data_IF_171178025605
#
_entry.id   IF_171178025605
#
_cell.length_a   1.000
_cell.length_b   1.000
_cell.length_c   1.000
_cell.angle_alpha   90.00
_cell.angle_beta   90.00
_cell.angle_gamma   90.00
#
_symmetry.space_group_name_H-M   'P 1'
#
loop_
_entity.id
_entity.type
_entity.pdbx_description
1 polymer ?
#
# COMPACT_ATOMS: atom_id res chain seq x y z
N UNK A 1 29.24 -5.39 -56.93
CA UNK A 1 28.22 -6.15 -56.85
C UNK A 1 28.49 -7.44 -56.46
N UNK A 2 27.98 -7.86 -55.73
CA UNK A 2 26.35 -8.12 -55.04
C UNK A 2 26.60 -8.02 -53.40
N UNK A 3 25.34 -7.65 -53.34
CA UNK A 3 25.01 -7.26 -52.02
C UNK A 3 24.49 -8.14 -51.62
N UNK A 4 25.12 -8.97 -50.23
CA UNK A 4 24.46 -9.56 -49.50
C UNK A 4 23.31 -9.61 -48.84
N UNK A 5 22.06 -9.54 -49.15
CA UNK A 5 20.55 -9.50 -48.34
C UNK A 5 20.60 -10.46 -47.05
N UNK A 6 20.31 -10.00 -46.19
CA UNK A 6 20.15 -10.80 -44.73
C UNK A 6 18.54 -10.99 -44.85
N UNK A 7 18.05 -11.75 -44.64
CA UNK A 7 16.80 -12.08 -44.67
C UNK A 7 16.54 -11.29 -43.38
N UNK A 8 15.28 -10.42 -43.61
CA UNK A 8 14.44 -9.75 -42.49
C UNK A 8 14.10 -11.17 -41.36
N UNK A 9 14.75 -10.88 -40.09
CA UNK A 9 13.74 -11.94 -38.92
C UNK A 9 12.30 -11.19 -38.80
N UNK A 10 11.24 -11.59 -39.07
CA UNK A 10 9.65 -11.53 -39.06
C UNK A 10 10.17 -11.17 -37.39
N UNK A 11 9.73 -9.52 -36.78
CA UNK A 11 9.01 -9.83 -36.19
C UNK A 11 7.80 -10.02 -35.39
N UNK A 12 8.10 -11.18 -34.87
CA UNK A 12 6.47 -10.93 -34.29
C UNK A 12 5.96 -9.61 -33.07
N UNK A 13 5.50 -8.75 -34.05
CA UNK A 13 4.66 -6.96 -33.40
C UNK A 13 3.01 -7.86 -33.01
N UNK A 14 3.44 -8.49 -32.17
CA UNK A 14 2.15 -8.54 -31.56
C UNK A 14 1.46 -7.17 -31.17
N UNK A 15 1.50 -6.21 -31.86
CA UNK A 15 0.72 -5.01 -32.18
C UNK A 15 -0.62 -5.38 -31.19
N UNK A 16 -1.03 -5.47 -29.81
CA UNK A 16 -1.97 -5.59 -29.26
C UNK A 16 -2.67 -4.17 -30.12
N UNK A 17 -3.26 -3.58 -31.27
CA UNK A 17 -4.41 -2.97 -31.40
C UNK A 17 -4.97 -2.14 -30.47
N UNK A 18 -3.97 -0.76 -30.03
CA UNK A 18 -4.98 -0.07 -29.62
C UNK A 18 -5.84 0.72 -30.72
N UNK A 19 -6.91 0.06 -30.95
CA UNK A 19 -7.88 0.45 -31.47
C UNK A 19 -9.12 0.78 -30.50
N UNK A 20 -9.64 2.53 -31.07
CA UNK A 20 -10.43 2.71 -29.65
C UNK A 20 -12.15 2.11 -29.75
N UNK A 21 -11.42 1.61 -28.49
CA UNK A 21 -12.74 1.43 -27.18
C UNK A 21 -12.43 2.30 -26.62
N UNK A 22 -13.58 3.47 -26.14
CA UNK A 22 -13.59 4.35 -25.20
C UNK A 22 -14.72 2.84 -24.15
N UNK A 23 -13.55 1.91 -23.73
CA UNK A 23 -13.56 0.54 -23.12
C UNK A 23 -14.36 1.12 -21.38
N UNK A 24 -15.41 1.04 -21.08
CA UNK A 24 -15.75 0.66 -19.82
C UNK A 24 -14.68 -0.05 -19.11
N UNK A 25 -14.22 0.95 -17.98
CA UNK A 25 -13.33 0.10 -16.98
C UNK A 25 -13.93 -1.28 -16.76
N UNK A 26 -12.63 -2.08 -16.77
CA UNK A 26 -13.52 -3.52 -15.75
C UNK A 26 -14.53 -3.41 -14.57
N UNK A 27 -15.26 -3.93 -14.19
CA UNK A 27 -16.41 -3.45 -13.02
C UNK A 27 -15.53 -3.75 -11.59
N UNK A 28 -14.10 -4.19 -11.61
CA UNK A 28 -13.31 -3.93 -10.81
C UNK A 28 -12.79 -2.96 -10.43
N UNK A 29 -12.55 -2.02 -11.84
CA UNK A 29 -11.80 -0.80 -11.49
C UNK A 29 -12.79 0.32 -11.68
N UNK A 30 -14.03 0.22 -11.68
CA UNK A 30 -14.63 0.91 -11.83
C UNK A 30 -14.79 3.01 -11.08
N UNK A 31 -14.39 2.24 -9.51
CA UNK A 31 -14.34 3.65 -8.78
C UNK A 31 -12.80 3.51 -8.17
N UNK A 32 -11.82 3.16 -8.81
CA UNK A 32 -10.45 3.13 -8.04
C UNK A 32 -10.11 4.81 -8.54
N UNK A 33 -10.68 5.51 -9.39
CA UNK A 33 -10.00 6.87 -9.61
C UNK A 33 -10.91 7.55 -8.40
N UNK A 34 -11.73 7.41 -7.67
CA UNK A 34 -12.43 8.01 -7.07
C UNK A 34 -12.14 7.95 -5.01
N UNK A 35 -11.59 9.05 -4.80
CA UNK A 35 -11.35 9.41 -3.50
C UNK A 35 -12.33 8.93 -2.48
N UNK A 36 -13.56 8.97 -2.42
CA UNK A 36 -14.61 8.09 -1.48
C UNK A 36 -14.42 6.57 -1.56
N UNK A 37 -14.50 5.98 -2.53
CA UNK A 37 -13.95 4.72 -2.61
C UNK A 37 -12.77 3.94 -1.69
N UNK A 38 -12.03 4.78 -2.14
CA UNK A 38 -10.51 4.23 -1.60
C UNK A 38 -10.85 5.02 0.41
N UNK A 39 -11.68 6.18 0.50
CA UNK A 39 -11.94 6.32 1.93
C UNK A 39 -12.80 5.09 2.64
N UNK A 40 -14.01 4.13 1.85
CA UNK A 40 -14.86 3.34 2.15
C UNK A 40 -13.93 1.60 2.50
N UNK A 41 -12.92 1.61 1.25
CA UNK A 41 -11.94 0.43 1.44
C UNK A 41 -11.19 0.86 2.74
N UNK A 42 -10.68 1.88 2.88
CA UNK A 42 -9.48 1.99 3.98
C UNK A 42 -9.96 2.32 5.66
N UNK A 43 -11.51 2.59 5.27
CA UNK A 43 -12.42 2.48 6.98
C UNK A 43 -12.48 0.62 6.61
N UNK A 44 -13.00 0.19 6.20
CA UNK A 44 -13.28 -1.44 6.11
C UNK A 44 -11.68 -1.87 5.97
N UNK A 45 -10.68 -1.64 5.54
CA UNK A 45 -9.76 -2.14 5.82
C UNK A 45 -9.11 -2.24 7.63
N UNK A 46 -9.35 -0.68 8.09
CA UNK A 46 -8.95 -0.51 9.45
C UNK A 46 -9.86 -0.82 10.48
N UNK A 47 -11.06 -1.40 10.07
CA UNK A 47 -12.09 -2.45 10.69
C UNK A 47 -11.82 -4.10 10.72
N UNK A 48 -11.20 -4.34 9.87
CA UNK A 48 -10.44 -5.83 9.75
C UNK A 48 -9.33 -5.78 10.39
N UNK A 49 -8.61 -4.56 10.76
CA UNK A 49 -7.65 -4.97 11.43
C UNK A 49 -7.86 -4.34 12.68
N UNK A 50 -8.65 -3.91 13.20
CA UNK A 50 -9.00 -4.01 14.66
C UNK A 50 -9.24 -5.38 15.01
N UNK A 51 -9.79 -6.39 14.57
CA UNK A 51 -9.32 -7.23 15.14
C UNK A 51 -8.35 -8.70 14.57
N UNK A 52 -7.96 -8.22 13.76
CA UNK A 52 -6.82 -9.30 13.14
C UNK A 52 -5.55 -9.17 13.68
N UNK A 53 -5.42 -7.52 13.62
CA UNK A 53 -3.47 -6.90 13.90
C UNK A 53 -3.26 -6.88 15.54
N UNK A 54 -4.22 -7.05 16.35
CA UNK A 54 -3.66 -7.12 17.86
C UNK A 54 -3.00 -8.63 17.83
N UNK A 55 -3.19 -9.67 17.18
CA UNK A 55 -2.49 -11.21 17.57
C UNK A 55 -1.06 -11.17 17.04
N UNK A 56 -0.91 -10.29 15.18
CA UNK A 56 -0.27 -10.09 15.45
C UNK A 56 0.74 -9.30 15.41
N UNK A 57 0.28 -8.46 16.14
CA UNK A 57 1.35 -7.09 16.77
C UNK A 57 2.05 -7.86 17.97
N UNK A 58 1.04 -8.68 18.61
CA UNK A 58 1.50 -9.43 19.80
C UNK A 58 3.15 -10.11 19.69
N UNK A 59 2.73 -11.06 18.32
CA UNK A 59 3.11 -11.93 17.69
C UNK A 59 4.71 -10.97 17.18
N UNK A 60 4.77 -10.17 16.79
CA UNK A 60 5.85 -9.19 16.55
C UNK A 60 6.83 -8.70 17.63
N UNK A 61 5.71 -8.29 18.75
CA UNK A 61 6.26 -8.13 20.21
C UNK A 61 7.00 -9.07 21.05
N UNK A 62 6.60 -10.50 20.85
CA UNK A 62 7.12 -11.60 21.62
C UNK A 62 8.67 -11.96 20.74
N UNK A 63 8.54 -12.03 18.98
CA UNK A 63 9.77 -12.07 18.20
C UNK A 63 11.21 -11.01 18.32
N UNK A 64 10.56 -9.48 18.58
CA UNK A 64 11.23 -8.60 18.53
C UNK A 64 12.22 -8.73 20.44
N UNK A 65 11.55 -8.87 21.06
CA UNK A 65 12.11 -9.56 22.29
C UNK A 65 12.95 -10.43 22.37
N UNK A 66 12.75 -11.62 21.64
CA UNK A 66 13.26 -12.76 21.44
C UNK A 66 14.98 -12.28 20.49
N UNK A 67 14.49 -11.98 19.43
CA UNK A 67 15.57 -11.35 19.36
C UNK A 67 16.58 -10.32 20.23
N UNK A 68 16.24 -9.66 21.34
CA UNK A 68 16.99 -8.43 21.66
C UNK A 68 16.69 -7.03 21.84
N UNK A 69 15.58 -7.08 20.63
CA UNK A 69 15.49 -5.99 20.24
C UNK A 69 14.83 -4.72 21.15
N UNK A 70 15.11 -3.59 21.34
CA UNK A 70 14.98 -2.68 22.10
C UNK A 70 13.15 -1.68 21.29
N UNK A 71 12.66 -2.83 20.55
CA UNK A 71 11.49 -2.21 20.04
C UNK A 71 9.74 -2.66 20.27
N UNK A 72 9.17 -2.77 20.09
CA UNK A 72 7.83 -3.11 20.10
C UNK A 72 6.80 -2.63 18.86
N UNK A 73 5.65 -3.79 18.95
CA UNK A 73 4.47 -3.38 17.56
C UNK A 73 3.07 -3.07 18.89
N UNK A 74 2.39 -1.68 17.87
CA UNK A 74 1.10 -1.88 18.53
C UNK A 74 0.60 -0.42 18.35
N UNK A 75 -0.49 -0.47 19.08
CA UNK A 75 -1.14 1.22 19.06
C UNK A 75 -0.93 1.94 17.59
N UNK A 76 -1.56 3.22 17.82
CA UNK A 76 -1.76 3.92 16.38
C UNK A 76 -1.11 3.92 15.44
N UNK A 77 0.53 4.27 16.22
CA UNK A 77 1.51 4.34 15.10
C UNK A 77 1.75 3.10 14.07
N UNK A 78 1.69 1.49 14.68
CA UNK A 78 1.95 0.67 13.81
C UNK A 78 0.35 0.21 13.39
N UNK A 79 -0.71 0.93 13.97
CA UNK A 79 -2.03 0.31 12.99
C UNK A 79 -2.03 1.69 11.78
N UNK A 80 -1.87 2.98 11.46
CA UNK A 80 -1.64 3.21 10.63
C UNK A 80 -0.66 3.04 9.73
N UNK A 81 0.67 2.23 10.06
CA UNK A 81 1.36 1.86 8.92
C UNK A 81 0.86 0.18 8.21
N UNK A 82 0.17 -0.19 8.83
CA UNK A 82 -0.48 -1.41 8.60
C UNK A 82 -1.68 -0.94 7.65
N UNK A 83 -2.55 -0.05 7.88
CA UNK A 83 -3.20 0.75 7.18
C UNK A 83 -3.17 1.08 5.93
N UNK A 84 -2.06 1.80 6.10
CA UNK A 84 -1.11 2.63 4.68
C UNK A 84 -0.54 1.62 4.05
N UNK A 85 0.04 0.53 4.14
CA UNK A 85 0.68 -0.54 3.75
C UNK A 85 -0.40 -1.26 2.73
N UNK A 86 -1.49 -1.88 3.40
CA UNK A 86 -2.83 -2.35 2.91
C UNK A 86 -2.79 -2.00 1.67
N UNK A 87 -3.29 -0.26 2.31
CA UNK A 87 -3.53 0.62 0.88
C UNK A 87 -2.87 0.41 -0.12
N UNK A 88 -1.68 0.85 0.07
CA UNK A 88 -0.86 0.80 -1.13
C UNK A 88 -0.75 -1.00 -1.93
N UNK A 89 -0.16 -2.53 -0.78
CA UNK A 89 -0.96 -3.18 -1.67
C UNK A 89 -2.11 -3.17 -2.80
N UNK A 90 -2.75 -3.17 -2.17
CA UNK A 90 -4.37 -2.85 -2.62
C UNK A 90 -4.11 -2.25 -4.13
N UNK A 91 -3.88 -1.07 -4.35
CA UNK A 91 -3.72 -0.11 -4.85
C UNK A 91 -2.71 -0.52 -6.17
N UNK A 92 -1.32 -1.23 -6.07
CA UNK A 92 -0.52 -1.91 -6.94
C UNK A 92 -1.29 -3.17 -7.77
N UNK A 93 -1.77 -4.30 -6.72
CA UNK A 93 -1.93 -5.41 -6.94
C UNK A 93 -3.45 -5.10 -8.19
N UNK A 94 -4.39 -4.38 -8.19
CA UNK A 94 -5.54 -4.34 -8.31
C UNK A 94 -5.62 -3.02 -9.12
N UNK A 95 -4.98 -2.03 -9.16
CA UNK A 95 -5.02 -0.85 -10.21
C UNK A 95 -4.01 -0.74 -11.03
N UNK A 96 -3.12 -1.63 -11.63
CA UNK A 96 -1.81 -1.43 -12.83
C UNK A 96 -2.71 -0.40 -13.69
N UNK A 97 -3.57 -0.15 -14.32
CA UNK A 97 -4.23 0.33 -15.55
C UNK A 97 -4.16 1.84 -15.02
N UNK A 98 -4.95 1.87 -14.44
CA UNK A 98 -4.87 3.86 -13.63
C UNK A 98 -3.37 4.12 -13.38
N UNK A 99 -2.23 3.69 -13.02
CA UNK A 99 -1.51 4.39 -12.56
C UNK A 99 -1.26 5.27 -11.53
N UNK A 100 -1.05 6.11 -12.22
CA UNK A 100 -0.66 7.82 -10.95
C UNK A 100 -2.02 8.45 -10.53
N UNK A 101 -3.07 8.11 -11.34
CA UNK A 101 -4.38 8.64 -10.71
C UNK A 101 -5.15 7.56 -9.67
N UNK A 102 -5.11 6.40 -9.22
CA UNK A 102 -5.58 5.27 -8.94
C UNK A 102 -4.70 5.93 -7.34
N UNK A 103 -3.62 6.06 -7.44
CA UNK A 103 -2.14 6.26 -6.72
C UNK A 103 -2.54 7.49 -5.64
N UNK A 104 -3.35 8.71 -6.49
CA UNK A 104 -3.43 9.74 -5.70
C UNK A 104 -5.11 10.06 -5.51
N UNK A 105 -5.87 8.95 -6.44
CA UNK A 105 -7.03 9.13 -5.03
C UNK A 105 -7.15 7.88 -3.91
N UNK A 106 -6.70 6.77 -4.08
CA UNK A 106 -5.77 6.08 -2.99
C UNK A 106 -5.26 6.96 -1.89
N UNK A 107 -4.50 7.91 -1.77
CA UNK A 107 -3.76 9.11 -0.63
C UNK A 107 -5.08 9.76 -0.32
N UNK A 108 -5.83 10.55 -1.48
CA UNK A 108 -6.97 11.07 -0.66
C UNK A 108 -7.97 10.29 -0.28
N UNK A 109 -8.36 9.23 -0.03
CA UNK A 109 -9.00 8.73 0.59
C UNK A 109 -8.45 8.00 1.65
N UNK A 110 -7.24 7.46 1.86
CA UNK A 110 -5.97 7.47 2.99
C UNK A 110 -6.65 8.22 4.00
N UNK A 111 -6.05 9.82 3.77
CA UNK A 111 -6.58 10.79 4.58
C UNK A 111 -7.60 11.02 4.88
N UNK A 112 -8.89 10.85 4.16
CA UNK A 112 -9.89 10.78 5.04
C UNK A 112 -10.16 10.06 5.95
N UNK A 113 -9.48 8.27 6.22
CA UNK A 113 -9.81 7.62 7.03
C UNK A 113 -9.02 8.37 8.19
N UNK A 114 -7.89 8.87 8.41
CA UNK A 114 -7.01 9.47 8.80
C UNK A 114 -7.55 11.04 9.54
N UNK A 115 -8.61 11.39 9.23
CA UNK A 115 -9.20 12.33 10.05
C UNK A 115 -8.63 13.59 9.41
N UNK A 116 -7.90 13.86 8.29
CA UNK A 116 -7.26 14.70 7.84
C UNK A 116 -5.83 14.98 7.61
N UNK A 117 -4.52 13.72 8.34
CA UNK A 117 -3.38 13.62 8.59
C UNK A 117 -3.09 13.28 7.32
N UNK A 118 -1.98 13.81 6.47
CA UNK A 118 -1.67 13.70 5.41
C UNK A 118 -0.25 12.37 5.35
N UNK A 119 -1.01 11.39 4.28
CA UNK A 119 -0.71 10.39 4.00
C UNK A 119 0.44 10.32 3.08
N UNK A 120 0.58 11.20 2.67
CA UNK A 120 1.53 11.76 1.28
C UNK A 120 3.14 11.37 1.70
N UNK A 121 4.02 11.61 3.09
CA UNK A 121 4.92 11.24 3.64
C UNK A 121 5.57 9.85 4.03
N UNK A 122 4.14 8.95 4.33
CA UNK A 122 4.21 7.61 4.31
C UNK A 122 4.37 7.18 3.12
N UNK A 123 3.37 7.62 2.54
CA UNK A 123 3.47 6.91 0.80
C UNK A 123 4.78 7.58 -0.04
N UNK A 124 5.62 8.56 0.47
CA UNK A 124 6.66 8.82 0.16
C UNK A 124 7.83 7.79 0.28
N UNK A 125 7.66 7.16 1.92
CA UNK A 125 8.69 6.39 2.12
C UNK A 125 8.54 5.00 1.52
N UNK A 126 7.44 4.72 1.32
CA UNK A 126 7.10 3.30 0.79
C UNK A 126 7.63 3.36 -0.87
N UNK A 127 7.43 4.30 -1.39
CA UNK A 127 7.58 4.91 -2.74
C UNK A 127 9.48 4.82 -3.30
N UNK A 128 10.13 5.23 -1.87
CA UNK A 128 11.64 5.11 -2.07
C UNK A 128 12.27 3.69 -1.69
N UNK A 129 11.86 3.29 -0.79
CA UNK A 129 12.16 1.96 -0.61
C UNK A 129 11.95 0.78 -1.63
N UNK A 130 10.58 0.73 -2.65
CA UNK A 130 10.58 0.50 -3.41
C UNK A 130 11.57 1.32 -4.84
N UNK A 131 11.70 1.98 -4.36
CA UNK A 131 13.20 2.55 -5.82
C UNK A 131 14.50 2.17 -4.95
N UNK A 132 14.68 2.20 -3.84
CA UNK A 132 15.87 1.60 -3.52
C UNK A 132 15.67 0.89 -2.15
N UNK A 133 15.63 -0.50 -2.49
CA UNK A 133 15.54 -1.59 -1.70
C UNK A 133 16.52 -1.79 -0.70
N UNK A 134 15.97 -2.62 0.73
CA UNK A 134 17.22 -2.83 1.13
C UNK A 134 18.39 -4.11 0.93
N UNK A 135 18.02 -4.80 0.14
CA UNK A 135 19.01 -5.58 -1.42
C UNK A 135 18.52 -5.82 -2.51
N UNK A 136 19.42 -6.11 -3.32
CA UNK A 136 19.16 -6.38 -4.35
C UNK A 136 17.99 -7.30 -4.30
N UNK A 137 17.07 -7.25 -5.68
CA UNK A 137 16.25 -8.35 -6.28
C UNK A 137 14.61 -8.15 -5.03
N UNK A 138 15.12 -7.48 -4.18
CA UNK A 138 13.41 -7.57 -3.32
C UNK A 138 12.60 -7.06 -4.20
N UNK A 139 11.43 -7.70 -4.11
CA UNK A 139 10.13 -7.15 -4.62
C UNK A 139 9.03 -6.22 -4.17
N UNK A 140 8.46 -5.82 -4.69
CA UNK A 140 7.43 -4.47 -4.30
C UNK A 140 6.83 -4.81 -3.44
N UNK A 141 6.27 -6.00 -2.89
CA UNK A 141 5.41 -6.50 -1.55
C UNK A 141 6.27 -6.54 -0.81
N UNK A 142 7.76 -7.17 -0.77
CA UNK A 142 8.91 -6.92 0.39
C UNK A 142 8.93 -6.22 1.01
N UNK A 143 9.52 -4.83 -0.66
CA UNK A 143 9.25 -3.50 0.01
C UNK A 143 9.01 -2.74 1.02
N UNK A 144 7.48 -3.03 0.83
CA UNK A 144 6.25 -2.88 1.69
C UNK A 144 6.49 -3.14 3.01
N UNK A 145 6.64 -4.39 3.20
CA UNK A 145 6.77 -4.82 4.38
C UNK A 145 8.01 -4.65 5.31
N UNK A 146 9.09 -4.41 4.29
CA UNK A 146 10.52 -3.53 4.64
C UNK A 146 10.04 -2.24 5.12
N UNK A 147 9.08 -1.52 4.76
CA UNK A 147 8.79 -0.16 4.98
C UNK A 147 8.06 -0.21 6.23
N UNK A 148 7.13 -0.69 6.52
CA UNK A 148 6.24 -1.15 7.75
C UNK A 148 7.08 -1.85 8.83
N UNK A 149 7.97 -2.54 8.84
CA UNK A 149 8.77 -2.55 10.22
C UNK A 149 10.16 -1.93 10.01
N UNK A 150 10.35 -1.11 9.46
CA UNK A 150 11.26 0.33 9.57
C UNK A 150 10.23 1.48 10.56
N UNK A 151 9.31 1.36 9.88
CA UNK A 151 7.86 2.72 10.15
C UNK A 151 6.96 2.37 11.57
N UNK A 152 6.74 1.15 11.15
CA UNK A 152 5.45 0.69 12.24
C UNK A 152 5.89 0.26 13.25
N UNK A 153 7.44 0.37 13.84
CA UNK A 153 7.61 -0.28 14.73
C UNK A 153 7.66 0.98 16.05
N UNK A 154 7.56 0.95 17.87
CA UNK A 154 8.07 1.77 18.39
C UNK A 154 9.05 1.34 19.21
N UNK A 155 10.31 2.19 19.60
CA UNK A 155 11.27 2.13 20.91
C UNK A 155 10.63 1.93 22.53
N UNK A 156 11.39 1.10 22.65
CA UNK A 156 11.59 0.86 24.46
C UNK A 156 12.41 0.93 24.79
N UNK A 157 12.56 1.00 26.24
CA UNK A 157 13.99 1.06 27.28
C UNK A 157 14.95 0.25 26.54
N UNK A 158 15.80 0.90 26.48
CA UNK A 158 17.38 -0.03 25.68
C UNK A 158 17.55 0.18 24.61
N UNK A 159 16.59 1.42 23.88
CA UNK A 159 17.01 2.27 22.44
C UNK A 159 17.93 3.11 22.84
N UNK A 160 18.92 3.09 22.55
CA UNK A 160 20.27 3.92 22.65
C UNK A 160 20.23 5.21 21.18
N UNK A 161 19.66 5.09 20.52
CA UNK A 161 18.88 5.92 19.36
C UNK A 161 19.92 5.46 17.68
N UNK A 162 20.31 6.31 16.88
CA UNK A 162 19.41 5.61 15.14
C UNK A 162 21.23 4.95 15.11
N UNK A 163 21.80 5.11 15.77
CA UNK A 163 23.18 4.13 15.65
C UNK A 163 22.31 2.69 15.67
N UNK A 164 21.48 2.19 16.10
CA UNK A 164 20.71 1.17 16.35
C UNK A 164 19.54 0.48 14.81
N UNK A 165 19.58 1.51 14.70
CA UNK A 165 18.22 1.32 13.77
C UNK A 165 18.65 0.34 12.12
N UNK A 166 19.81 0.63 11.90
CA UNK A 166 20.17 -0.76 11.10
C UNK A 166 20.55 -1.88 11.77
N UNK A 167 21.14 -2.15 13.03
CA UNK A 167 21.50 -3.27 13.44
C UNK A 167 19.41 -3.73 13.86
N UNK A 168 18.72 -2.87 13.94
CA UNK A 168 17.38 -3.69 13.94
C UNK A 168 16.49 -3.77 13.15
N UNK A 169 16.69 -2.85 11.75
CA UNK A 169 15.99 -3.65 10.69
C UNK A 169 17.34 -4.82 10.08
N UNK A 170 17.84 -4.98 10.11
CA UNK A 170 18.74 -5.83 9.54
C UNK A 170 18.44 -7.38 10.37
N UNK A 171 18.17 -7.53 11.60
CA UNK A 171 17.71 -8.56 12.40
C UNK A 171 16.16 -8.70 12.24
N UNK A 172 15.32 -8.33 11.86
CA UNK A 172 14.43 -8.69 11.00
C UNK A 172 14.30 -8.88 10.00
N UNK A 173 14.99 -7.94 9.32
CA UNK A 173 15.33 -9.00 7.55
C UNK A 173 15.89 -9.73 7.34
N UNK A 174 16.50 -10.39 8.13
CA UNK A 174 16.98 -11.90 8.31
C UNK A 174 16.25 -12.71 9.14
N UNK A 175 15.13 -12.40 9.72
CA UNK A 175 14.31 -13.17 10.13
C UNK A 175 13.11 -13.63 9.99
N UNK A 176 12.88 -15.06 9.13
CA UNK A 176 12.09 -15.41 8.30
C UNK A 176 10.41 -15.51 8.67
N UNK A 177 10.43 -15.87 10.46
CA UNK A 177 9.42 -15.46 11.79
C UNK A 177 8.71 -13.87 11.29
N UNK A 178 9.73 -13.21 11.59
CA UNK A 178 9.17 -11.69 11.71
C UNK A 178 9.12 -11.24 10.40
N UNK A 179 9.32 -11.65 9.15
CA UNK A 179 9.14 -11.23 8.00
C UNK A 179 7.90 -11.99 7.69
N UNK A 180 7.21 -12.84 7.97
CA UNK A 180 6.22 -13.46 7.58
C UNK A 180 5.20 -13.35 8.37
N UNK A 181 4.96 -12.71 9.46
CA UNK A 181 4.34 -11.66 10.77
C UNK A 181 4.03 -10.48 9.97
N UNK A 182 5.35 -9.75 9.47
CA UNK A 182 5.41 -8.73 9.24
C UNK A 182 4.06 -8.23 7.71
N UNK A 183 4.25 -9.55 6.88
CA UNK A 183 3.63 -10.19 5.79
C UNK A 183 2.09 -9.83 5.77
N UNK A 184 1.70 -10.93 6.97
CA UNK A 184 0.72 -10.99 7.23
C UNK A 184 -0.15 -9.69 7.87
N UNK A 185 0.68 -8.70 8.49
CA UNK A 185 0.43 -7.40 8.54
C UNK A 185 -0.17 -6.37 7.79
N UNK A 186 0.56 -6.46 6.56
CA UNK A 186 0.29 -5.60 5.41
C UNK A 186 -0.25 -5.78 4.40
N UNK A 187 -0.64 -7.20 4.18
CA UNK A 187 -1.21 -7.97 3.49
C UNK A 187 -3.08 -7.64 3.61
N UNK A 188 -3.65 -7.25 2.90
CA UNK A 188 -4.88 -7.04 2.75
C UNK A 188 -6.11 -8.09 3.18
N UNK A 189 -7.15 -8.02 3.70
CA UNK A 189 -7.94 -9.58 3.63
C UNK A 189 -8.62 -9.27 2.14
N UNK A 190 -8.12 -10.73 1.57
CA UNK A 190 -8.60 -10.90 0.14
C UNK A 190 -10.19 -10.22 -0.65
N UNK A 191 -11.11 -10.08 0.44
CA UNK A 191 -12.44 -9.89 0.20
C UNK A 191 -12.86 -8.51 0.60
N UNK A 192 -11.56 -7.50 1.18
CA UNK A 192 -12.20 -6.33 1.57
C UNK A 192 -12.34 -5.28 -0.03
N UNK A 193 -11.22 -5.60 -1.18
CA UNK A 193 -12.22 -4.80 -2.18
C UNK A 193 -13.38 -5.63 -2.71
N UNK A 194 -14.12 -6.32 -2.66
CA UNK A 194 -15.48 -6.50 -3.11
C UNK A 194 -16.71 -6.05 -2.41
N UNK A 195 -15.90 -6.51 -1.05
CA UNK A 195 -17.01 -5.89 -0.13
C UNK A 195 -16.85 -4.25 -0.14
N UNK A 196 -15.78 -3.42 -0.31
CA UNK A 196 -15.89 -1.86 -0.55
C UNK A 196 -16.06 -2.02 -1.86
N UNK A 197 -16.54 -2.71 -2.73
CA UNK A 197 -16.86 -2.08 -4.09
C UNK A 197 -18.58 -2.60 -4.44
N UNK A 198 -19.38 -2.97 -3.44
CA UNK A 198 -20.67 -3.48 -2.88
C UNK A 198 -21.12 -2.00 -2.34
N UNK A 199 -20.00 -1.98 -1.35
CA UNK A 199 -20.97 -1.65 -0.44
C UNK A 199 -21.04 0.51 -0.99
N UNK A 200 -19.95 0.71 -1.77
CA UNK A 200 -19.51 1.66 -2.17
C UNK A 200 -20.45 2.07 -3.28
N UNK A 201 -20.71 1.55 -4.70
CA UNK A 201 -22.15 1.41 -5.33
C UNK A 201 -23.24 1.44 -4.78
N UNK A 202 -23.49 0.93 -3.57
CA UNK A 202 -24.55 1.08 -3.29
C UNK A 202 -25.15 2.66 -2.00
N UNK A 203 -24.25 3.34 -2.24
CA UNK A 203 -24.14 4.33 -1.48
C UNK A 203 -23.68 5.58 -2.08
N UNK A 204 -22.83 5.47 -3.24
CA UNK A 204 -22.00 6.37 -4.25
C UNK A 204 -22.63 7.95 -4.37
N UNK A 205 -22.51 9.01 -3.89
CA UNK A 205 -22.92 9.80 -3.84
C UNK A 205 -23.04 10.53 -6.01
N UNK A 206 -23.74 11.71 -5.72
CA UNK A 206 -23.67 11.86 -7.51
C UNK A 206 -22.80 12.61 -7.87
N UNK A 207 -22.56 12.91 -9.08
CA UNK A 207 -21.11 13.58 -9.94
C UNK A 207 -21.18 14.81 -8.78
N UNK A 208 -21.68 15.58 -8.93
CA UNK A 208 -21.84 17.19 -8.27
C UNK A 208 -21.19 17.16 -7.08
N UNK A 209 -22.03 16.06 -6.33
CA UNK A 209 -21.76 15.40 -4.63
C UNK A 209 -20.46 15.48 -4.35
N UNK A 210 -20.21 14.89 -5.13
CA UNK A 210 -18.39 14.03 -5.50
C UNK A 210 -17.36 15.20 -5.51
N UNK A 211 -17.54 16.00 -6.53
CA UNK A 211 -17.04 17.26 -6.51
C UNK A 211 -17.07 18.34 -5.74
N UNK A 212 -18.27 18.73 -5.10
CA UNK A 212 -18.78 19.36 -3.90
C UNK A 212 -17.94 19.03 -2.97
N UNK A 213 -17.69 17.68 -2.93
CA UNK A 213 -16.98 17.09 -0.99
C UNK A 213 -15.71 17.09 -1.53
N UNK A 214 -15.44 17.17 -2.29
CA UNK A 214 -13.91 16.56 -3.06
C UNK A 214 -13.43 18.53 -2.66
N UNK A 215 -13.83 18.92 -2.87
CA UNK A 215 -13.54 20.21 -2.72
C UNK A 215 -13.76 20.91 -1.32
N UNK A 216 -14.73 20.55 -0.66
CA UNK A 216 -14.98 21.22 0.91
C UNK A 216 -13.75 20.43 1.47
N UNK A 217 -13.46 19.45 1.58
CA UNK A 217 -12.21 18.32 1.75
C UNK A 217 -10.69 19.23 1.89
N UNK A 218 -10.87 19.34 0.53
CA UNK A 218 -9.38 20.21 0.23
C UNK A 218 -9.26 21.52 1.04
N UNK A 219 -10.41 22.08 1.06
CA UNK A 219 -10.68 23.96 1.60
C UNK A 219 -10.16 23.83 3.08
N UNK A 220 -11.66 22.56 3.97
CA UNK A 220 -11.16 22.50 5.77
C UNK A 220 -10.49 21.37 6.37
N UNK A 221 -10.01 20.46 5.66
CA UNK A 221 -8.89 19.69 5.89
C UNK A 221 -7.25 19.67 5.42
N UNK A 222 -7.04 21.02 5.74
CA UNK A 222 -5.55 21.23 5.41
C UNK A 222 -5.16 22.02 6.56
#
# INVERSE_FOLDING_TARGET
MPTRRFPRRREAEGTVGVEGTRGKLPVALRYAGENGFWEELGRRLKERNTVRTPDLFSALVSRAAGLGLPVTFGGPRSEAWALICGLFMLCHDRTPPLGRNAYRSMMAGCNRVMNGRSSAAAFGRIAANIASPSSPGRSIPDSVVDTFLANGLVTTGGYEGSSMDGDILTAFLEDDETMNLARAVVTPPEDVWDEALRSYESRRPGFAARKLLDLFYWIFTR
#
